data_IF_554477447286
#
_entry.id   IF_554477447286
#
_cell.length_a   1.000
_cell.length_b   1.000
_cell.length_c   1.000
_cell.angle_alpha   90.00
_cell.angle_beta   90.00
_cell.angle_gamma   90.00
#
_symmetry.space_group_name_H-M   'P 1'
#
loop_
_entity.id
_entity.type
_entity.pdbx_description
1 polymer ?
#
# COMPACT_ATOMS: atom_id res chain seq x y z
N UNK A 1 -11.83 0.79 -23.26
CA UNK A 1 -12.98 -0.03 -22.62
C UNK A 1 -14.07 0.30 -22.55
N UNK A 2 -15.24 -0.07 -23.42
CA UNK A 2 -16.07 0.72 -23.00
C UNK A 2 -17.23 -0.47 -21.89
N UNK A 3 -17.50 0.23 -20.64
CA UNK A 3 -18.27 -0.60 -19.24
C UNK A 3 -19.11 -0.29 -18.47
N UNK A 4 -19.97 -0.50 -18.80
CA UNK A 4 -21.35 0.00 -18.52
C UNK A 4 -22.19 0.75 -19.72
N UNK A 5 -22.05 0.96 -20.54
CA UNK A 5 -22.15 2.52 -21.43
C UNK A 5 -21.26 3.63 -21.56
N UNK A 6 -20.26 3.85 -20.49
CA UNK A 6 -19.06 4.71 -20.12
C UNK A 6 -17.92 4.12 -20.57
N UNK A 7 -17.03 5.17 -21.61
CA UNK A 7 -15.68 4.96 -21.44
C UNK A 7 -14.39 4.96 -20.62
N UNK A 8 -14.20 4.09 -20.49
CA UNK A 8 -13.19 3.89 -19.02
C UNK A 8 -11.57 3.79 -19.65
N UNK A 9 -10.98 4.82 -18.75
CA UNK A 9 -9.73 5.05 -18.86
C UNK A 9 -9.19 4.11 -18.04
N UNK A 10 -7.96 3.20 -18.35
CA UNK A 10 -7.26 2.68 -17.13
C UNK A 10 -6.18 3.06 -16.68
N UNK A 11 -6.01 3.02 -15.39
CA UNK A 11 -4.31 3.68 -15.36
C UNK A 11 -3.52 2.62 -15.29
N UNK A 12 -2.44 2.03 -15.44
CA UNK A 12 -1.20 0.92 -14.88
C UNK A 12 -0.95 1.33 -13.78
N UNK A 13 -0.51 0.49 -12.77
CA UNK A 13 0.50 0.54 -11.88
C UNK A 13 1.21 -0.87 -11.93
N UNK A 14 2.52 -0.58 -11.40
CA UNK A 14 3.44 -1.78 -11.42
C UNK A 14 4.53 -1.54 -10.00
N UNK A 15 5.01 -2.61 -9.69
CA UNK A 15 6.25 -3.01 -8.49
C UNK A 15 6.91 -3.94 -9.80
N UNK A 16 8.62 -3.20 -9.33
CA UNK A 16 9.47 -4.52 -9.92
C UNK A 16 10.01 -5.04 -8.68
N UNK A 17 10.98 -5.93 -9.20
CA UNK A 17 11.41 -6.87 -8.42
C UNK A 17 12.59 -6.29 -7.40
N UNK A 18 13.22 -4.74 -8.68
CA UNK A 18 13.68 -4.11 -7.27
C UNK A 18 12.96 -3.27 -6.82
N UNK A 19 11.94 -2.74 -6.69
CA UNK A 19 11.51 -2.10 -5.84
C UNK A 19 10.54 -3.12 -4.78
N UNK A 20 10.99 -4.51 -4.58
CA UNK A 20 9.82 -5.29 -3.44
C UNK A 20 10.92 -5.20 -2.35
N UNK A 21 11.85 -4.98 -2.07
CA UNK A 21 12.72 -5.27 -1.08
C UNK A 21 12.29 -3.85 0.08
N UNK A 22 12.62 -3.10 -0.77
CA UNK A 22 12.20 -1.80 0.58
C UNK A 22 10.86 -1.55 1.15
N UNK A 23 9.98 -2.00 -0.41
CA UNK A 23 8.35 -2.16 0.17
C UNK A 23 7.86 -3.00 0.83
N UNK A 24 9.22 -4.25 0.53
CA UNK A 24 8.46 -4.99 1.59
C UNK A 24 9.05 -5.02 3.55
N UNK A 25 10.05 -4.32 3.70
CA UNK A 25 10.73 -3.74 4.84
C UNK A 25 9.38 -2.88 5.66
N UNK A 26 9.29 -1.83 4.42
CA UNK A 26 8.06 -0.54 4.71
C UNK A 26 6.61 -1.09 5.46
N UNK A 27 6.21 -2.54 4.73
CA UNK A 27 4.98 -3.12 5.48
C UNK A 27 5.49 -3.82 6.85
N UNK A 28 6.24 -4.61 6.55
CA UNK A 28 6.52 -5.01 7.86
C UNK A 28 6.72 -4.09 9.02
N UNK A 29 7.42 -2.90 9.17
CA UNK A 29 7.54 -1.91 9.95
C UNK A 29 6.03 -1.47 10.25
N UNK A 30 4.87 -1.52 9.04
CA UNK A 30 3.87 -1.39 9.19
C UNK A 30 2.87 -1.97 9.94
N UNK A 31 2.88 -2.98 9.58
CA UNK A 31 2.10 -4.65 10.13
C UNK A 31 2.74 -4.80 11.67
N UNK A 32 4.21 -4.08 12.44
CA UNK A 32 4.01 -4.00 13.44
C UNK A 32 3.46 -4.31 14.29
N UNK A 33 3.26 -4.96 15.47
CA UNK A 33 2.10 -4.76 16.69
C UNK A 33 2.47 -3.12 17.23
N UNK A 34 3.75 -2.61 17.24
CA UNK A 34 3.79 -1.37 17.73
C UNK A 34 3.59 -0.02 17.15
N UNK A 35 2.77 -0.54 15.78
CA UNK A 35 2.51 0.39 15.17
C UNK A 35 0.73 0.29 15.46
N UNK A 36 0.38 -0.12 16.02
CA UNK A 36 -1.11 -0.60 16.39
C UNK A 36 -1.53 0.22 18.06
N UNK A 37 -2.47 0.49 18.45
CA UNK A 37 -3.24 0.75 19.56
C UNK A 37 -4.09 -0.32 20.16
N UNK A 38 -4.33 -0.04 21.11
CA UNK A 38 -5.09 -1.05 22.01
C UNK A 38 -6.88 -0.73 21.44
N UNK A 39 -7.13 0.03 20.56
CA UNK A 39 -8.31 -0.50 19.40
C UNK A 39 -7.95 -1.02 17.93
N UNK A 40 -6.84 -1.29 18.00
CA UNK A 40 -6.22 -1.75 16.16
C UNK A 40 -6.26 -0.83 15.38
N UNK A 41 -6.37 0.45 16.07
CA UNK A 41 -5.68 1.58 14.83
C UNK A 41 -4.33 1.61 15.37
N UNK A 42 -3.59 2.03 13.64
CA UNK A 42 -2.37 2.44 13.29
C UNK A 42 -2.36 3.82 13.54
N UNK A 43 -1.13 3.68 14.33
CA UNK A 43 0.12 4.82 15.22
C UNK A 43 0.43 5.68 14.06
N UNK A 44 0.65 5.05 12.68
CA UNK A 44 1.37 6.06 11.61
C UNK A 44 0.70 5.35 10.40
N UNK A 45 0.41 5.77 9.47
CA UNK A 45 -0.06 5.13 8.33
C UNK A 45 1.46 4.80 7.42
N UNK A 46 1.11 3.68 6.50
CA UNK A 46 2.39 3.05 5.94
C UNK A 46 3.26 3.70 5.00
N UNK A 47 2.51 5.27 4.69
CA UNK A 47 2.85 5.85 3.73
C UNK A 47 4.28 7.14 4.57
N UNK A 48 4.17 6.63 5.32
CA UNK A 48 4.47 7.13 6.80
C UNK A 48 6.34 6.22 6.98
N UNK A 49 6.45 4.99 6.49
CA UNK A 49 7.67 4.69 6.44
C UNK A 49 8.31 4.94 4.82
N UNK A 50 9.59 5.17 5.07
CA UNK A 50 10.66 5.22 4.28
C UNK A 50 11.44 4.21 4.17
#
# INVERSE_FOLDING_TARGET
>A
MIFKGRNRDTAWYAMTDQDWPDRKAMFLRWLDDENFDSRGQQRRPLSAFI
#
